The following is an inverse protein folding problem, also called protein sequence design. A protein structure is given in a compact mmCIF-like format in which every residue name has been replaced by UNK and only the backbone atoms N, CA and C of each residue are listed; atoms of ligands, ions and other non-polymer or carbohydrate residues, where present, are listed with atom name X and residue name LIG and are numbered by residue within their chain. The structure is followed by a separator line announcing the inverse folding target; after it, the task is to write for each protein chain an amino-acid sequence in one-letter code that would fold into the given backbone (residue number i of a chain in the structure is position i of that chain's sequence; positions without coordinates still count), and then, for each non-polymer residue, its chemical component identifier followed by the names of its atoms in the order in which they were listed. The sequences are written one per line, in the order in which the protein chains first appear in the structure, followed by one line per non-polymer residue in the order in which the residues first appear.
data_IF_233307381614
#
_entry.id   IF_233307381614
#
_cell.length_a   1.000
_cell.length_b   1.000
_cell.length_c   1.000
_cell.angle_alpha   90.00
_cell.angle_beta   90.00
_cell.angle_gamma   90.00
#
_symmetry.space_group_name_H-M   'P 1'
#
loop_
_entity.id
_entity.type
_entity.pdbx_description
1 polymer ?
#
# COMPACT_ATOMS: atom_id res chain seq x y z
N UNK A 1 -11.30 -10.72 4.04
CA UNK A 1 -10.55 -9.12 3.09
C UNK A 1 -9.92 -8.83 2.13
N UNK A 2 -9.23 -10.04 1.59
CA UNK A 2 -9.25 -10.10 0.03
C UNK A 2 -10.37 -10.27 -0.89
N UNK A 3 -11.06 -10.12 -0.62
CA UNK A 3 -12.49 -10.70 -1.23
C UNK A 3 -13.47 -9.65 -1.92
N UNK A 4 -13.45 -8.37 -1.28
CA UNK A 4 -14.65 -7.67 -1.90
C UNK A 4 -14.62 -6.92 -2.66
N UNK A 5 -13.13 -7.57 -3.62
CA UNK A 5 -13.80 -6.58 -5.11
C UNK A 5 -13.84 -7.74 -6.56
N UNK A 6 -14.66 -7.52 -7.29
CA UNK A 6 -14.98 -8.46 -8.63
C UNK A 6 -13.32 -9.16 -8.99
N UNK A 7 -12.95 -10.29 -9.31
CA UNK A 7 -12.41 -10.83 -10.17
C UNK A 7 -11.68 -10.19 -10.99
N UNK A 8 -12.67 -9.37 -11.97
CA UNK A 8 -12.21 -8.37 -13.28
C UNK A 8 -11.22 -7.31 -12.63
N UNK A 9 -11.65 -6.52 -11.20
CA UNK A 9 -11.17 -5.54 -10.94
C UNK A 9 -9.90 -5.98 -10.44
N UNK A 10 -9.50 -7.26 -9.49
CA UNK A 10 -8.62 -7.43 -9.08
C UNK A 10 -7.41 -7.62 -10.24
N UNK A 11 -8.01 -8.39 -11.59
CA UNK A 11 -6.66 -8.41 -12.43
C UNK A 11 -6.25 -7.10 -13.10
N UNK A 12 -7.92 -6.73 -13.32
CA UNK A 12 -6.83 -5.20 -14.00
C UNK A 12 -5.92 -4.37 -13.01
N UNK A 13 -6.37 -4.17 -11.41
CA UNK A 13 -4.93 -3.90 -10.81
C UNK A 13 -3.81 -4.20 -10.32
N UNK A 14 -3.73 -5.84 -10.50
CA UNK A 14 -2.52 -6.67 -10.62
C UNK A 14 -2.27 -6.20 -12.52
N UNK A 15 -2.47 -5.95 -13.11
CA UNK A 15 -1.77 -6.12 -14.40
C UNK A 15 -1.48 -4.31 -14.65
N UNK A 16 -2.32 -3.69 -14.13
CA UNK A 16 -1.71 -2.19 -14.26
C UNK A 16 -0.50 -1.65 -13.31
N UNK A 17 -0.78 -1.84 -12.08
CA UNK A 17 0.49 -2.07 -10.84
C UNK A 17 1.82 -2.90 -11.87
N UNK A 18 1.78 -3.91 -12.31
CA UNK A 18 2.81 -4.86 -13.04
C UNK A 18 3.17 -3.64 -14.05
N UNK A 19 2.49 -3.71 -15.08
CA UNK A 19 2.79 -2.48 -16.25
C UNK A 19 3.92 -1.64 -16.05
N UNK A 20 3.25 -1.02 -15.19
CA UNK A 20 3.85 0.50 -14.61
C UNK A 20 5.62 -0.05 -14.20
N UNK A 21 5.73 -1.12 -13.02
CA UNK A 21 7.25 -1.59 -13.57
C UNK A 21 7.65 -2.16 -14.95
N UNK A 22 7.56 -2.31 -16.12
CA UNK A 22 7.38 -2.60 -17.39
C UNK A 22 8.29 -1.44 -18.34
N UNK A 23 7.47 0.18 -17.95
CA UNK A 23 7.33 1.10 -18.26
C UNK A 23 8.50 2.14 -18.02
N UNK A 24 9.12 1.87 -16.64
CA UNK A 24 10.32 2.20 -15.99
C UNK A 24 11.71 1.82 -16.37
N UNK A 25 11.78 1.02 -17.52
CA UNK A 25 12.68 -0.02 -18.01
C UNK A 25 13.52 -0.74 -16.99
N UNK A 26 12.11 -1.50 -16.09
CA UNK A 26 12.29 -2.72 -15.14
C UNK A 26 13.10 -2.06 -13.57
N UNK A 27 12.91 -0.38 -13.50
CA UNK A 27 13.41 0.13 -12.39
C UNK A 27 12.33 0.50 -11.03
N UNK A 28 12.64 -0.32 -9.92
CA UNK A 28 11.75 -0.98 -9.35
C UNK A 28 12.08 -0.03 -8.08
N UNK A 29 11.08 1.16 -7.71
CA UNK A 29 11.00 1.95 -6.85
C UNK A 29 11.16 1.32 -5.51
N UNK A 30 11.80 2.10 -4.56
CA UNK A 30 12.59 1.25 -3.31
C UNK A 30 11.65 1.97 -2.38
N UNK A 31 10.64 3.09 -2.77
CA UNK A 31 9.92 3.46 -1.73
C UNK A 31 8.30 3.13 -1.80
N UNK A 32 7.30 3.43 -1.33
CA UNK A 32 5.75 3.12 -1.46
C UNK A 32 5.70 4.56 -3.04
N UNK A 33 4.66 4.13 -3.75
CA UNK A 33 3.95 4.40 -4.65
C UNK A 33 3.21 5.31 -5.14
N UNK A 34 1.90 5.84 -5.06
CA UNK A 34 0.75 6.19 -5.09
C UNK A 34 0.35 5.86 -7.01
N UNK A 35 -0.68 5.33 -7.07
CA UNK A 35 -0.96 4.68 -8.57
C UNK A 35 -2.49 4.99 -8.72
N UNK A 36 -3.00 5.43 -9.36
CA UNK A 36 -4.87 6.34 -9.42
C UNK A 36 -5.08 4.77 -10.59
N UNK A 37 -6.29 4.45 -10.41
CA UNK A 37 -7.39 3.58 -10.73
C UNK A 37 -8.42 3.70 -11.20
N UNK A 38 -8.46 4.96 -11.98
CA UNK A 38 -9.55 6.27 -12.21
C UNK A 38 -11.19 5.20 -12.46
N UNK A 39 -11.07 4.61 -13.46
CA UNK A 39 -12.17 3.53 -13.76
C UNK A 39 -12.68 3.29 -12.33
N UNK A 40 -12.44 3.21 -11.13
CA UNK A 40 -13.10 2.20 -10.25
C UNK A 40 -12.91 3.27 -9.35
N UNK A 41 -12.45 4.95 -9.54
CA UNK A 41 -12.50 5.19 -8.59
C UNK A 41 -11.31 5.02 -7.06
N UNK A 42 -10.63 4.56 -7.28
CA UNK A 42 -9.81 4.51 -6.24
C UNK A 42 -8.06 4.73 -6.55
N UNK A 43 -7.43 5.02 -5.75
CA UNK A 43 -5.70 5.03 -5.78
C UNK A 43 -5.38 3.51 -4.88
N UNK A 44 -3.88 3.37 -5.31
CA UNK A 44 -3.20 2.65 -4.43
C UNK A 44 -2.26 2.58 -4.33
N UNK A 45 -2.00 2.43 -3.00
CA UNK A 45 -0.41 2.30 -2.32
C UNK A 45 0.34 1.27 -2.43
N UNK A 46 1.68 1.32 -3.27
CA UNK A 46 2.08 0.08 -3.92
C UNK A 46 3.71 0.19 -3.59
N UNK A 47 4.04 -1.08 -2.69
CA UNK A 47 5.07 -1.21 -2.76
C UNK A 47 5.40 -2.21 -3.50
N UNK A 48 6.54 -2.21 -4.16
CA UNK A 48 7.15 -3.23 -4.98
C UNK A 48 8.01 -4.21 -4.47
N UNK A 49 8.04 -5.28 -4.67
CA UNK A 49 8.84 -6.54 -4.51
C UNK A 49 10.28 -6.89 -5.13
N UNK A 50 11.47 -7.61 -4.78
CA UNK A 50 12.14 -8.28 -5.81
C UNK A 50 12.90 -8.94 -4.84
N UNK A 51 13.22 -10.38 -5.56
CA UNK A 51 14.08 -11.19 -4.84
C UNK A 51 14.87 -11.82 -6.46
N UNK A 52 15.99 -12.55 -5.62
CA UNK A 52 17.26 -13.22 -6.56
C UNK A 52 16.05 -14.20 -6.91
N UNK A 53 16.40 -14.80 -8.11
CA UNK A 53 15.62 -15.94 -8.42
C UNK A 53 15.93 -16.56 -9.63
N UNK A 54 17.10 -17.46 -9.74
CA UNK A 54 17.84 -17.96 -10.99
C UNK A 54 16.94 -18.78 -11.79
N UNK A 55 15.84 -19.11 -11.26
CA UNK A 55 15.22 -20.07 -12.11
C UNK A 55 14.14 -19.36 -13.11
N UNK A 56 14.42 -17.59 -13.35
CA UNK A 56 13.41 -16.69 -13.96
C UNK A 56 14.36 -16.53 -14.75
N UNK A 57 14.05 -15.65 -16.24
CA UNK A 57 14.45 -14.88 -17.00
C UNK A 57 14.99 -13.76 -16.46
N UNK A 58 16.42 -13.45 -16.56
CA UNK A 58 16.81 -12.21 -15.65
C UNK A 58 17.47 -12.41 -14.27
N UNK A 59 17.26 -13.74 -13.60
CA UNK A 59 17.64 -14.24 -12.07
C UNK A 59 16.89 -13.20 -11.08
N UNK A 60 16.16 -12.62 -11.71
CA UNK A 60 15.40 -11.98 -10.57
C UNK A 60 13.88 -12.61 -10.42
N UNK A 61 13.27 -12.33 -9.55
CA UNK A 61 11.19 -12.18 -8.95
C UNK A 61 11.06 -10.95 -8.73
N UNK A 62 9.83 -11.07 -9.14
CA UNK A 62 8.91 -9.79 -8.93
C UNK A 62 7.37 -9.50 -8.99
N UNK A 63 7.10 -8.90 -8.04
CA UNK A 63 5.59 -8.85 -6.94
C UNK A 63 5.61 -7.25 -6.60
N UNK A 64 4.36 -7.01 -5.78
CA UNK A 64 3.67 -5.76 -5.62
C UNK A 64 2.59 -6.00 -4.43
N UNK A 65 2.81 -5.15 -3.29
CA UNK A 65 1.68 -5.28 -2.47
C UNK A 65 0.93 -3.99 -3.01
N UNK A 66 -0.54 -4.05 -2.90
CA UNK A 66 -1.42 -2.85 -3.19
C UNK A 66 -2.02 -2.85 -2.17
N UNK A 67 -2.04 -1.58 -1.36
CA UNK A 67 -2.96 -1.12 -0.64
C UNK A 67 -4.14 -0.11 -1.46
N UNK A 68 -5.54 -0.28 -1.55
CA UNK A 68 -6.28 0.40 -2.34
C UNK A 68 -7.29 1.06 -1.06
N UNK A 69 -7.65 2.29 -1.64
CA UNK A 69 -8.17 3.39 -0.83
C UNK A 69 -8.92 4.33 -1.41
N UNK A 70 -9.73 5.40 -1.20
CA UNK A 70 -10.41 5.81 -1.92
C UNK A 70 -10.01 7.49 -2.42
N UNK A 71 -10.51 7.28 -3.40
CA UNK A 71 -9.31 8.63 -4.18
C UNK A 71 -9.25 10.25 -3.33
N UNK A 72 -10.47 10.60 -2.52
CA UNK A 72 -10.83 11.50 -1.48
C UNK A 72 -10.17 11.19 -0.58
N UNK A 73 -9.53 10.17 -0.06
CA UNK A 73 -8.55 10.28 0.99
C UNK A 73 -7.55 10.26 1.14
N UNK A 74 -6.84 10.65 -0.54
CA UNK A 74 -5.21 10.65 -0.96
C UNK A 74 -4.23 11.15 -0.01
N UNK A 75 -4.84 12.66 0.68
CA UNK A 75 -3.71 13.68 1.22
C UNK A 75 -3.74 12.96 2.70
N UNK A 76 -4.19 12.39 3.06
CA UNK A 76 -3.39 11.32 3.96
C UNK A 76 -2.40 10.38 3.87
N UNK A 77 -2.24 9.81 2.78
CA UNK A 77 -1.34 8.74 2.22
C UNK A 77 -0.40 9.52 1.87
N UNK A 78 -0.28 10.55 1.11
CA UNK A 78 1.01 11.54 0.70
C UNK A 78 1.18 11.83 2.09
N UNK A 79 0.40 12.85 3.08
CA UNK A 79 0.80 12.87 4.38
C UNK A 79 1.63 12.27 5.19
N UNK A 80 1.36 10.73 5.11
CA UNK A 80 1.83 10.14 5.94
C UNK A 80 2.88 8.79 5.46
N UNK A 81 3.09 9.29 4.45
CA UNK A 81 3.67 8.15 3.52
C UNK A 81 5.12 7.48 3.92
N UNK A 82 5.52 8.17 4.67
CA UNK A 82 6.95 7.73 5.41
C UNK A 82 6.98 7.23 6.58
N UNK A 83 5.93 7.33 7.07
CA UNK A 83 5.18 6.05 8.13
C UNK A 83 4.41 5.38 7.85
N UNK A 84 4.04 4.87 6.58
CA UNK A 84 3.04 3.80 6.17
C UNK A 84 4.62 2.90 5.37
N UNK A 85 5.33 3.55 4.72
CA UNK A 85 6.85 2.62 4.30
C UNK A 85 7.25 1.63 5.16
N UNK A 86 7.86 1.80 6.05
CA UNK A 86 8.65 0.80 6.78
C UNK A 86 7.60 -0.53 6.70
N UNK A 87 6.31 -1.09 7.51
CA UNK A 87 5.64 -1.67 7.47
C UNK A 87 5.07 -2.27 6.20
N UNK A 88 5.35 -1.68 4.99
CA UNK A 88 5.26 -2.10 4.00
C UNK A 88 6.65 -2.67 3.46
N UNK A 89 7.74 -2.06 3.91
CA UNK A 89 8.67 -2.92 3.64
C UNK A 89 9.44 -4.13 4.77
N UNK A 90 8.92 -4.10 5.58
CA UNK A 90 8.53 -5.22 6.23
C UNK A 90 8.25 -6.29 5.95
N UNK A 91 6.77 -6.29 5.49
CA UNK A 91 5.92 -6.84 4.11
C UNK A 91 6.61 -7.30 3.28
N UNK A 92 7.19 -6.53 2.13
CA UNK A 92 7.98 -7.07 0.97
C UNK A 92 9.08 -7.81 1.49
N UNK A 93 10.05 -7.44 2.68
CA UNK A 93 11.02 -8.32 3.06
C UNK A 93 10.34 -10.19 2.87
N UNK A 94 9.52 -10.30 3.67
CA UNK A 94 8.97 -11.23 4.59
C UNK A 94 8.54 -12.10 2.92
N UNK A 95 7.70 -11.68 2.10
CA UNK A 95 6.89 -11.82 1.06
C UNK A 95 8.27 -12.60 0.27
N UNK A 96 9.37 -11.48 0.03
CA UNK A 96 10.39 -12.31 -0.85
C UNK A 96 11.02 -13.29 0.00
N UNK A 97 11.45 -13.34 1.30
CA UNK A 97 11.88 -14.45 1.57
C UNK A 97 10.84 -15.88 1.76
N UNK A 98 9.39 -15.99 1.57
CA UNK A 98 8.43 -16.85 1.45
C UNK A 98 8.60 -17.19 0.41
N UNK A 99 9.12 -16.18 -0.74
CA UNK A 99 8.61 -16.63 -1.99
C UNK A 99 10.22 -17.63 -2.49
N UNK A 100 11.51 -17.34 -2.27
CA UNK A 100 12.48 -18.20 -2.04
C UNK A 100 12.02 -19.65 -1.60
N UNK A 101 11.90 -19.77 -0.18
CA UNK A 101 11.33 -20.73 0.35
C UNK A 101 10.34 -21.52 -0.41
N UNK A 102 9.42 -21.34 -1.45
CA UNK A 102 8.53 -22.25 -1.82
C UNK A 102 7.63 -22.26 -0.66
N UNK A 103 7.06 -21.44 0.33
CA UNK A 103 6.27 -21.62 1.34
C UNK A 103 5.14 -21.39 1.12
N UNK A 104 3.96 -22.06 1.84
CA UNK A 104 2.60 -22.08 1.17
C UNK A 104 1.99 -21.20 1.76
N UNK A 105 0.46 -20.60 0.90
CA UNK A 105 -0.22 -19.70 1.00
C UNK A 105 -0.68 -18.69 2.05
N UNK A 106 -0.79 -19.53 2.84
CA UNK A 106 -1.19 -19.19 4.37
C UNK A 106 -0.43 -18.37 5.26
N UNK A 107 1.20 -18.87 5.10
CA UNK A 107 2.12 -17.67 5.59
C UNK A 107 2.14 -16.02 5.17
N UNK A 108 2.05 -16.38 3.03
CA UNK A 108 1.43 -15.04 2.61
C UNK A 108 0.49 -14.16 3.54
N UNK A 109 -0.61 -14.81 3.43
CA UNK A 109 -1.98 -14.54 4.03
C UNK A 109 -1.59 -13.88 5.37
N UNK A 110 -0.75 -14.60 6.17
CA UNK A 110 -0.56 -14.17 7.70
C UNK A 110 0.24 -12.78 7.59
N UNK A 111 1.40 -12.74 6.57
CA UNK A 111 1.98 -11.38 6.12
C UNK A 111 1.13 -10.02 6.12
N UNK A 112 0.38 -10.43 4.96
CA UNK A 112 -0.71 -9.36 4.59
C UNK A 112 -1.87 -9.00 5.79
N UNK A 113 -2.53 -9.77 6.27
CA UNK A 113 -3.39 -9.58 7.74
C UNK A 113 -2.52 -9.36 8.84
N UNK A 114 -1.24 -9.16 8.78
CA UNK A 114 -0.58 -8.17 9.92
C UNK A 114 -0.60 -6.61 9.10
N UNK A 115 -0.12 -6.80 8.22
CA UNK A 115 0.21 -5.42 7.20
C UNK A 115 -1.26 -4.69 7.45
N UNK A 116 -2.23 -5.81 6.84
CA UNK A 116 -3.39 -4.48 7.40
C UNK A 116 -3.86 -4.39 8.51
N UNK A 117 -3.77 -5.19 9.57
CA UNK A 117 -4.00 -4.55 11.12
C UNK A 117 -3.10 -3.51 11.52
N UNK A 118 -1.68 -3.47 10.85
CA UNK A 118 -0.90 -2.52 11.53
C UNK A 118 -1.15 -1.21 10.99
N UNK A 119 -1.49 -0.81 9.16
CA UNK A 119 -1.85 0.27 9.22
C UNK A 119 -3.20 0.77 9.15
N UNK A 120 -4.47 -0.21 9.85
CA UNK A 120 -5.72 0.26 10.04
C UNK A 120 -5.34 0.66 11.33
N UNK A 121 -4.42 0.44 12.62
CA UNK A 121 -4.18 0.88 13.43
C UNK A 121 -3.47 2.13 13.57
N UNK A 122 -2.39 1.90 12.47
CA UNK A 122 -1.93 3.55 12.16
C UNK A 122 -3.23 4.94 12.05
N UNK A 123 -3.68 4.52 10.99
CA UNK A 123 -4.57 5.29 10.50
C UNK A 123 -5.83 5.88 11.59
N UNK A 124 -5.65 5.12 12.25
CA UNK A 124 -6.85 4.91 13.45
C UNK A 124 -5.81 6.01 14.22
N UNK A 125 -4.81 6.17 14.72
CA UNK A 125 -4.15 6.68 15.79
C UNK A 125 -3.56 8.28 14.70
N UNK A 126 -3.80 8.09 13.44
CA UNK A 126 -3.35 9.40 13.22
C UNK A 126 -4.50 10.34 13.11
N UNK A 127 -5.70 9.52 13.03
CA UNK A 127 -7.41 10.44 12.88
C UNK A 127 -7.68 11.16 14.13
N UNK A 128 -7.20 10.07 15.57
CA UNK A 128 -7.40 10.57 16.76
C UNK A 128 -6.25 11.47 17.18
N UNK A 129 -5.17 11.55 16.80
CA UNK A 129 -3.84 13.03 16.37
C UNK A 129 -5.03 13.71 15.67
N UNK A 130 -5.25 14.01 14.59
CA UNK A 130 -5.75 15.27 14.35
C UNK A 130 -6.72 15.83 14.93
N UNK A 131 -7.95 14.92 15.45
CA UNK A 131 -9.26 15.70 16.22
C UNK A 131 -8.74 15.64 17.36
N UNK A 132 -7.79 15.66 18.04
CA UNK A 132 -7.30 16.42 19.04
C UNK A 132 -6.42 17.74 18.61
N UNK A 133 -5.59 18.12 17.76
CA UNK A 133 -5.00 19.17 17.63
C UNK A 133 -6.55 19.95 16.80
N UNK A 134 -7.39 19.56 15.89
CA UNK A 134 -8.54 20.27 16.00
C UNK A 134 -9.29 20.94 17.04
N UNK A 135 -9.48 20.36 18.03
CA UNK A 135 -9.88 20.50 19.58
C UNK A 135 -9.08 21.98 20.41
N UNK A 136 -7.55 21.92 19.78
CA UNK A 136 -6.99 22.57 20.32
C UNK A 136 -7.08 23.95 19.65
N UNK A 137 -7.62 24.22 19.03
CA UNK A 137 -7.76 25.79 18.16
C UNK A 137 -9.25 26.06 19.01
N UNK A 138 -9.11 27.54 19.63
CA UNK A 138 -10.22 28.19 20.46
C UNK A 138 -11.62 28.29 19.17
N UNK A 139 -12.30 28.37 19.24
CA UNK A 139 -13.49 28.74 18.63
C UNK A 139 -13.67 30.13 18.21
N UNK A 140 -13.35 30.72 17.22
CA UNK A 140 -13.26 32.49 17.07
C UNK A 140 -14.36 32.66 17.57
N UNK A 141 -14.84 33.77 18.55
CA UNK A 141 -15.83 34.60 19.23
C UNK A 141 -16.33 35.58 18.00
N UNK A 142 -16.86 34.60 17.32
CA UNK A 142 -17.44 36.19 16.07
C UNK A 142 -18.29 36.97 16.88
N UNK A 143 -17.88 38.03 17.58
CA UNK A 143 -18.30 39.17 18.08
C UNK A 143 -19.46 40.09 16.81
N UNK A 144 -20.12 39.77 17.05
CA UNK A 144 -21.54 40.75 15.80
C UNK A 144 -21.05 41.93 16.28
N UNK A 145 -21.01 42.80 15.88
CA UNK A 145 -20.70 44.24 15.63
C UNK A 145 -21.92 44.81 15.13
#
# INVERSE_FOLDING_TARGET
LLGDLPQSDRLYIGIKTITVLSGEGGLIPENLVILPFPSLNLKGLIKFIKWDDESRRGGIGQGAITLLFKEFDDVIFYKYLSYLDPPFDEAANKIANLQLSNAPREKYTDVLTKLSITTTQFLQELKDKEIKDAKAFPEQQIKEA
#
